data_IF_380544066047
#
_entry.id   IF_380544066047
#
_cell.length_a   1.000
_cell.length_b   1.000
_cell.length_c   1.000
_cell.angle_alpha   90.00
_cell.angle_beta   90.00
_cell.angle_gamma   90.00
#
_symmetry.space_group_name_H-M   'P 1'
#
loop_
_entity.id
_entity.type
_entity.pdbx_description
1 polymer ?
#
# COMPACT_ATOMS: atom_id res chain seq x y z
N UNK A 1 21.95 8.15 -28.46
CA UNK A 1 22.18 8.51 -27.51
C UNK A 1 22.66 9.07 -26.93
N UNK A 2 23.52 10.19 -26.33
CA UNK A 2 24.83 10.25 -25.46
C UNK A 2 24.89 9.84 -24.36
N UNK A 3 25.82 9.17 -23.62
CA UNK A 3 25.56 8.39 -22.09
C UNK A 3 24.90 9.68 -21.21
N UNK A 4 25.24 10.84 -21.34
CA UNK A 4 24.58 11.44 -20.29
C UNK A 4 23.07 11.59 -20.45
N UNK A 5 22.56 11.57 -21.99
CA UNK A 5 21.06 12.06 -22.05
C UNK A 5 20.53 10.02 -21.44
N UNK A 6 21.14 8.78 -21.34
CA UNK A 6 20.80 7.45 -20.69
C UNK A 6 20.47 8.07 -19.07
N UNK A 7 21.48 8.38 -18.74
CA UNK A 7 22.03 8.50 -17.27
C UNK A 7 20.71 9.52 -16.61
N UNK A 8 20.30 10.61 -17.61
CA UNK A 8 19.68 11.62 -17.21
C UNK A 8 18.15 11.14 -16.87
N UNK A 9 17.90 9.78 -17.75
CA UNK A 9 16.58 9.17 -18.22
C UNK A 9 16.24 8.31 -17.13
N UNK A 10 17.36 7.39 -16.64
CA UNK A 10 17.36 6.54 -15.54
C UNK A 10 17.34 7.35 -14.19
N UNK A 11 18.14 8.52 -14.23
CA UNK A 11 17.53 9.34 -12.93
C UNK A 11 16.05 9.77 -12.70
N UNK A 12 15.53 10.17 -13.92
CA UNK A 12 14.15 10.80 -13.89
C UNK A 12 13.08 9.21 -13.89
N UNK A 13 13.19 8.26 -14.13
CA UNK A 13 12.74 7.13 -14.11
C UNK A 13 12.55 6.57 -13.03
N UNK A 14 13.76 7.00 -11.99
CA UNK A 14 13.92 6.42 -10.55
C UNK A 14 13.12 7.35 -9.60
N UNK A 15 13.28 8.74 -9.93
CA UNK A 15 12.41 9.78 -9.29
C UNK A 15 11.26 8.96 -9.27
N UNK A 16 10.79 9.10 -10.35
CA UNK A 16 9.27 9.14 -10.73
C UNK A 16 8.67 7.50 -9.58
N UNK A 17 9.32 6.77 -9.93
CA UNK A 17 8.96 5.07 -9.25
C UNK A 17 9.41 5.76 -7.25
N UNK A 18 10.63 6.30 -6.88
CA UNK A 18 10.32 7.05 -5.42
C UNK A 18 9.16 7.87 -5.32
N UNK A 19 8.85 8.46 -5.95
CA UNK A 19 7.22 9.35 -5.79
C UNK A 19 6.47 8.95 -5.52
N UNK A 20 6.02 8.04 -6.68
CA UNK A 20 4.73 6.84 -6.57
C UNK A 20 4.78 5.84 -5.07
N UNK A 21 5.89 5.18 -4.68
CA UNK A 21 6.10 4.89 -3.48
C UNK A 21 5.87 5.51 -2.34
N UNK A 22 6.18 6.67 -2.34
CA UNK A 22 5.95 8.15 -0.66
C UNK A 22 4.39 7.82 -0.93
N UNK A 23 4.06 8.16 -2.29
CA UNK A 23 2.55 8.50 -1.83
C UNK A 23 1.82 7.05 -1.79
N UNK A 24 2.13 5.54 -1.95
CA UNK A 24 1.52 4.89 -1.64
C UNK A 24 1.75 4.36 0.04
N UNK A 25 3.01 5.05 0.56
CA UNK A 25 3.37 4.62 1.72
C UNK A 25 2.25 5.65 2.56
N UNK A 26 2.12 6.77 2.26
CA UNK A 26 1.12 8.43 2.65
C UNK A 26 0.17 7.40 3.06
N UNK A 27 -0.58 7.06 2.06
CA UNK A 27 -2.06 6.18 1.73
C UNK A 27 -2.09 5.34 2.63
N UNK A 28 -1.14 4.00 2.93
CA UNK A 28 -1.30 3.12 3.68
C UNK A 28 -0.75 3.40 4.72
N UNK A 29 0.06 4.07 5.65
CA UNK A 29 0.34 4.54 6.50
C UNK A 29 -0.85 5.00 7.67
N UNK A 30 -1.70 5.51 7.09
CA UNK A 30 -3.05 5.99 7.64
C UNK A 30 -4.47 4.62 7.64
N UNK A 31 -5.52 4.46 8.62
CA UNK A 31 -6.20 4.11 8.96
C UNK A 31 -7.01 3.97 7.77
N UNK A 32 -7.59 5.25 7.48
CA UNK A 32 -8.49 5.45 6.44
C UNK A 32 -7.75 5.43 5.15
N UNK A 33 -6.55 5.70 4.81
CA UNK A 33 -6.01 5.11 3.35
C UNK A 33 -5.88 3.41 3.15
N UNK A 34 -5.82 3.17 4.56
CA UNK A 34 -5.41 1.47 4.34
C UNK A 34 -6.92 1.18 3.79
N UNK A 35 -8.05 1.47 4.81
CA UNK A 35 -9.21 0.98 4.41
C UNK A 35 -10.23 1.00 3.58
N UNK A 36 -9.64 2.26 2.79
CA UNK A 36 -10.26 2.97 1.35
C UNK A 36 -9.63 1.68 -0.01
N UNK A 37 -8.04 1.41 0.38
CA UNK A 37 -7.28 0.50 -0.56
C UNK A 37 -7.90 -1.57 -0.58
N UNK A 38 -8.32 -1.15 1.12
CA UNK A 38 -9.05 -2.37 1.40
C UNK A 38 -10.17 -2.92 0.04
N UNK A 39 -11.27 -1.92 0.53
CA UNK A 39 -12.35 -2.00 -0.75
C UNK A 39 -11.99 -1.82 -2.15
N UNK A 40 -10.86 -1.37 -2.54
CA UNK A 40 -10.38 -0.81 -3.84
C UNK A 40 -10.19 -2.93 -4.47
N UNK A 41 -9.09 -3.30 -3.33
CA UNK A 41 -8.81 -4.34 -3.34
C UNK A 41 -9.72 -5.62 -3.42
N UNK A 42 -10.96 -5.52 -2.78
CA UNK A 42 -12.35 -6.59 -2.68
C UNK A 42 -13.14 -6.74 -4.28
N UNK A 43 -12.60 -5.49 -5.09
CA UNK A 43 -13.13 -5.71 -6.54
C UNK A 43 -12.24 -7.13 -7.22
N UNK A 44 -11.14 -6.83 -6.90
CA UNK A 44 -10.28 -8.00 -7.64
C UNK A 44 -10.03 -9.30 -6.87
N UNK A 45 -10.63 -9.15 -6.00
CA UNK A 45 -10.42 -11.03 -4.55
C UNK A 45 -11.67 -11.21 -4.70
N UNK A 46 -11.35 -12.55 -4.19
CA UNK A 46 -12.26 -13.68 -4.33
C UNK A 46 -12.96 -13.56 -2.79
N UNK A 47 -12.06 -13.29 -1.94
CA UNK A 47 -12.65 -13.23 -0.27
C UNK A 47 -12.00 -11.81 0.14
N UNK A 48 -12.30 -11.65 1.26
CA UNK A 48 -12.44 -10.31 2.48
C UNK A 48 -10.51 -10.37 2.73
N UNK A 49 -10.66 -11.58 3.67
CA UNK A 49 -9.40 -12.47 3.72
C UNK A 49 -8.27 -11.92 2.59
N UNK A 50 -8.55 -12.33 1.33
CA UNK A 50 -7.49 -12.65 0.21
C UNK A 50 -6.97 -10.60 0.10
N UNK A 51 -8.31 -9.81 0.38
CA UNK A 51 -7.95 -8.09 -0.03
C UNK A 51 -7.37 -8.26 0.95
N UNK A 52 -7.55 -8.72 1.87
CA UNK A 52 -6.45 -8.43 3.54
C UNK A 52 -4.82 -8.32 3.59
N UNK A 53 -4.48 -9.66 2.66
CA UNK A 53 -3.55 -10.32 2.91
C UNK A 53 -2.47 -9.40 1.93
N UNK A 54 -3.33 -9.48 0.63
CA UNK A 54 -2.80 -8.93 -0.86
C UNK A 54 -2.47 -7.45 -0.23
N UNK A 55 -2.89 -6.43 0.48
CA UNK A 55 -2.56 -5.31 1.11
C UNK A 55 -1.68 -5.28 2.47
N UNK A 56 -1.96 -5.73 2.87
CA UNK A 56 -0.82 -6.19 4.05
C UNK A 56 0.70 -6.59 3.80
N UNK A 57 0.44 -7.59 2.86
CA UNK A 57 2.06 -7.88 2.62
C UNK A 57 2.43 -6.36 1.68
N UNK A 58 1.69 -6.30 0.72
CA UNK A 58 2.19 -4.57 0.08
C UNK A 58 2.87 -3.47 1.08
N UNK A 59 2.12 -3.69 2.07
CA UNK A 59 2.42 -2.76 3.15
C UNK A 59 3.71 -3.39 3.74
N UNK A 60 4.12 -4.23 3.89
CA UNK A 60 5.28 -5.16 4.39
C UNK A 60 6.22 -4.79 3.57
N UNK A 61 6.11 -4.68 2.58
CA UNK A 61 7.12 -4.88 1.11
C UNK A 61 7.50 -2.96 1.37
N UNK A 62 6.66 -1.99 1.67
CA UNK A 62 6.89 -0.64 1.66
C UNK A 62 7.46 -0.65 2.99
N UNK A 63 7.39 -1.11 4.15
CA UNK A 63 7.80 -0.52 5.30
C UNK A 63 8.90 -1.25 6.14
N UNK A 64 8.62 -2.45 5.79
CA UNK A 64 9.77 -3.79 6.74
C UNK A 64 9.00 -4.31 7.72
N UNK A 65 8.06 -4.46 8.01
CA UNK A 65 6.80 -5.21 8.97
C UNK A 65 5.36 -4.80 8.15
N UNK A 66 4.52 -5.62 9.08
CA UNK A 66 2.89 -5.66 8.75
C UNK A 66 2.49 -5.06 9.83
N UNK A 67 1.60 -4.21 8.86
CA UNK A 67 0.42 -3.11 9.25
C UNK A 67 -0.26 -3.89 10.34
N UNK A 68 -0.49 -4.67 10.56
CA UNK A 68 -1.80 -5.41 10.93
C UNK A 68 -1.51 -7.11 11.39
N UNK A 69 -1.48 -7.92 12.62
CA UNK A 69 -1.09 -8.83 12.90
C UNK A 69 -1.97 -10.43 11.83
N UNK A 70 -3.03 -9.84 12.24
CA UNK A 70 -4.01 -10.57 11.23
C UNK A 70 -5.22 -9.86 10.46
N UNK A 71 -5.79 -10.80 9.50
CA UNK A 71 -6.96 -10.54 9.09
C UNK A 71 -8.12 -9.87 10.16
N UNK A 72 -7.82 -10.64 11.42
CA UNK A 72 -8.94 -10.53 13.10
C UNK A 72 -8.48 -9.21 13.32
N UNK A 73 -7.57 -9.00 13.43
CA UNK A 73 -6.77 -7.82 14.09
C UNK A 73 -7.54 -6.42 12.98
N UNK A 74 -7.10 -6.64 12.14
CA UNK A 74 -7.78 -5.14 10.92
C UNK A 74 -8.87 -5.34 11.13
N UNK A 75 -9.85 -6.31 11.40
CA UNK A 75 -11.68 -6.69 11.72
C UNK A 75 -11.90 -5.38 12.92
N UNK A 76 -11.08 -5.69 13.97
CA UNK A 76 -11.35 -5.64 15.43
C UNK A 76 -11.42 -3.47 15.26
N UNK A 77 -9.98 -3.59 14.63
CA UNK A 77 -9.50 -2.07 14.09
C UNK A 77 -11.30 -1.18 13.33
N UNK A 78 -11.53 -2.06 12.30
CA UNK A 78 -12.39 -1.25 11.32
C UNK A 78 -13.64 -1.28 12.74
N UNK A 79 -14.36 -2.16 13.01
CA UNK A 79 -15.22 -2.14 14.09
C UNK A 79 -15.09 -0.85 15.18
N UNK A 80 -13.75 -0.82 15.67
CA UNK A 80 -13.88 0.18 16.50
C UNK A 80 -13.71 1.90 15.86
N UNK A 81 -13.30 1.68 14.15
CA UNK A 81 -13.23 3.29 13.95
C UNK A 81 -14.93 3.79 13.49
N UNK A 82 -15.72 2.73 13.20
CA UNK A 82 -16.86 2.45 12.66
C UNK A 82 -18.08 2.84 13.65
N UNK A 83 -17.51 2.48 14.78
CA UNK A 83 -18.51 2.80 16.39
C UNK A 83 -18.34 4.51 16.61
N UNK A 84 -17.24 4.57 16.15
CA UNK A 84 -17.34 6.38 16.61
C UNK A 84 -18.05 7.30 16.28
#
# INVERSE_FOLDING_TARGET
>A
MSELEQRKKALEVEIAKLKIQNLRMKKLSTFTGFYSEFFNSLKESKTHEEAFEKLNEEFFQLFGFYKYNSHDSFKHVVRYHLKK
#
